data_IF_357980531765
#
_entry.id   IF_357980531765
#
_cell.length_a   1.000
_cell.length_b   1.000
_cell.length_c   1.000
_cell.angle_alpha   90.00
_cell.angle_beta   90.00
_cell.angle_gamma   90.00
#
_symmetry.space_group_name_H-M   'P 1'
#
loop_
_entity.id
_entity.type
_entity.pdbx_description
1 polymer ?
#
# COMPACT_ATOMS: atom_id res chain seq x y z
N UNK A 1 17.96 -29.95 -0.72
CA UNK A 1 17.84 -27.96 -1.03
C UNK A 1 16.55 -27.54 -0.39
N UNK A 2 17.19 -26.76 0.53
CA UNK A 2 15.92 -25.88 1.32
C UNK A 2 15.38 -24.95 1.15
N UNK A 3 14.04 -25.41 0.41
CA UNK A 3 13.07 -23.79 0.28
C UNK A 3 12.96 -23.37 1.77
N UNK A 4 14.07 -21.70 1.85
CA UNK A 4 13.23 -21.39 2.95
C UNK A 4 12.22 -20.25 2.70
N UNK A 5 10.63 -20.64 3.38
CA UNK A 5 9.87 -19.99 2.95
C UNK A 5 10.55 -19.01 4.27
N UNK A 6 10.80 -17.77 3.71
CA UNK A 6 10.99 -16.97 4.88
C UNK A 6 9.78 -16.62 5.78
N UNK A 7 10.16 -17.01 6.78
CA UNK A 7 9.04 -17.07 8.21
C UNK A 7 8.99 -15.50 8.22
N UNK A 8 8.11 -15.17 7.96
CA UNK A 8 7.54 -13.51 8.35
C UNK A 8 6.86 -13.98 9.01
N UNK A 9 7.49 -13.32 10.51
CA UNK A 9 7.23 -13.05 12.55
C UNK A 9 5.30 -12.94 12.05
N UNK A 10 5.07 -14.49 12.45
CA UNK A 10 3.40 -14.29 12.44
C UNK A 10 2.67 -13.39 13.67
N UNK A 11 3.27 -12.20 13.68
CA UNK A 11 3.04 -11.27 15.09
C UNK A 11 1.69 -10.99 14.90
N UNK A 12 1.03 -10.72 15.73
CA UNK A 12 -0.51 -10.14 16.09
C UNK A 12 0.08 -8.83 15.80
N UNK A 13 1.05 -7.84 15.76
CA UNK A 13 1.02 -6.89 15.55
C UNK A 13 1.08 -6.55 13.58
N UNK A 14 1.57 -7.34 13.04
CA UNK A 14 1.24 -7.25 11.64
C UNK A 14 -0.48 -7.15 10.95
N UNK A 15 -1.43 -7.28 12.04
CA UNK A 15 -2.68 -7.02 11.88
C UNK A 15 -2.80 -5.65 12.02
N UNK A 16 -2.52 -4.69 13.05
CA UNK A 16 -2.12 -3.35 13.19
C UNK A 16 -1.51 -2.65 12.18
N UNK A 17 -0.09 -3.35 12.02
CA UNK A 17 0.43 -2.13 10.76
C UNK A 17 -0.07 -2.47 9.48
N UNK A 18 -1.04 -3.83 9.23
CA UNK A 18 -2.05 -3.64 7.89
C UNK A 18 -2.82 -2.76 7.82
N UNK A 19 -3.68 -2.76 9.21
CA UNK A 19 -4.55 -1.59 9.38
C UNK A 19 -4.22 -0.09 9.48
N UNK A 20 -2.91 -0.07 9.91
CA UNK A 20 -2.57 1.71 9.68
C UNK A 20 -2.23 1.57 8.01
N UNK A 21 -1.44 0.71 7.54
CA UNK A 21 -1.28 1.12 5.75
C UNK A 21 -2.43 1.43 4.88
N UNK A 22 -3.62 1.00 5.57
CA UNK A 22 -4.94 1.11 4.69
C UNK A 22 -5.59 2.04 4.95
N UNK A 23 -5.06 2.98 6.29
CA UNK A 23 -6.04 3.70 6.46
C UNK A 23 -4.90 4.89 6.22
N UNK A 24 -3.86 4.77 6.11
CA UNK A 24 -3.15 5.78 5.13
C UNK A 24 -3.13 5.90 3.56
N UNK A 25 -3.34 4.80 3.38
CA UNK A 25 -4.04 4.73 1.77
C UNK A 25 -5.32 5.71 1.62
N UNK A 26 -5.81 5.61 2.35
CA UNK A 26 -7.28 6.02 2.40
C UNK A 26 -7.47 7.69 2.90
N UNK A 27 -6.23 7.86 3.53
CA UNK A 27 -6.16 9.84 3.72
C UNK A 27 -5.30 10.00 2.74
N UNK A 28 -3.98 9.87 1.85
CA UNK A 28 -3.25 10.07 1.26
C UNK A 28 -4.23 10.13 0.04
N UNK A 29 -5.17 8.96 -0.28
CA UNK A 29 -5.89 8.96 -2.00
C UNK A 29 -6.92 9.94 -1.82
N UNK A 30 -7.36 10.94 -0.25
CA UNK A 30 -8.02 12.46 -0.40
C UNK A 30 -7.47 13.68 -0.41
N UNK A 31 -6.12 13.54 -0.72
CA UNK A 31 -4.74 14.40 -0.72
C UNK A 31 -3.97 14.70 -1.70
N UNK A 32 -4.34 13.60 -2.65
CA UNK A 32 -3.33 13.33 -3.67
C UNK A 32 -4.84 13.44 -5.28
N UNK A 33 -4.54 13.73 -6.32
CA UNK A 33 -5.43 13.80 -7.33
C UNK A 33 -4.58 13.02 -7.76
N UNK A 34 -3.82 11.98 -8.68
CA UNK A 34 -3.50 11.10 -9.71
C UNK A 34 -2.71 9.97 -9.08
N UNK A 35 -2.76 8.83 -9.55
CA UNK A 35 -3.02 8.08 -9.36
C UNK A 35 -0.78 7.97 -8.73
N UNK A 36 0.00 8.50 -9.86
CA UNK A 36 0.76 8.94 -9.57
C UNK A 36 1.39 9.66 -7.91
N UNK A 37 0.71 10.60 -7.70
CA UNK A 37 0.80 10.80 -6.96
C UNK A 37 0.60 10.01 -5.38
N UNK A 38 -0.58 9.33 -5.50
CA UNK A 38 -1.21 8.93 -4.52
C UNK A 38 0.27 7.52 -4.19
N UNK A 39 0.59 6.75 -5.32
CA UNK A 39 1.40 5.98 -5.45
C UNK A 39 3.00 5.81 -4.65
N UNK A 40 3.41 7.48 -5.51
CA UNK A 40 4.47 7.95 -5.10
C UNK A 40 4.59 8.29 -3.05
N UNK A 41 3.51 9.05 -2.74
CA UNK A 41 3.12 9.17 -1.59
C UNK A 41 3.10 7.54 -0.49
N UNK A 42 2.26 6.74 -1.29
CA UNK A 42 2.62 5.51 -0.55
C UNK A 42 4.13 5.08 -0.16
N UNK A 43 4.76 5.04 -1.18
CA UNK A 43 6.05 4.57 -1.38
C UNK A 43 6.66 5.17 -0.77
N UNK A 44 7.24 6.06 -0.66
CA UNK A 44 7.58 7.68 0.25
C UNK A 44 7.54 7.07 2.32
N UNK A 45 6.07 6.79 2.15
CA UNK A 45 5.59 6.31 3.82
C UNK A 45 5.89 4.66 4.10
N UNK A 46 6.20 3.96 3.08
CA UNK A 46 6.29 2.13 3.12
C UNK A 46 7.23 1.86 2.28
N UNK A 47 8.29 2.17 2.20
CA UNK A 47 9.47 1.70 1.38
C UNK A 47 9.69 0.04 0.99
N UNK A 48 9.48 -1.14 2.01
CA UNK A 48 9.83 -2.02 2.41
C UNK A 48 8.66 -2.58 2.55
N UNK A 49 7.15 -2.18 1.72
CA UNK A 49 6.05 -3.58 1.78
C UNK A 49 6.31 -3.81 0.23
N UNK A 50 5.81 -4.97 0.57
CA UNK A 50 6.83 -5.90 -0.25
C UNK A 50 5.48 -6.26 -1.79
N UNK A 51 4.05 -5.39 -1.93
CA UNK A 51 3.57 -4.79 -3.43
C UNK A 51 3.29 -3.73 -4.08
N UNK A 52 4.07 -3.50 -4.56
CA UNK A 52 4.00 -2.13 -5.76
C UNK A 52 3.14 -2.28 -6.89
N UNK A 53 2.49 -3.61 -7.10
CA UNK A 53 2.15 -3.76 -7.98
C UNK A 53 0.70 -3.36 -7.59
N UNK A 54 0.03 -4.29 -6.50
CA UNK A 54 -1.23 -3.84 -6.09
C UNK A 54 -0.95 -2.69 -5.46
N UNK A 55 -0.65 -1.83 -5.29
CA UNK A 55 -0.57 -0.26 -4.39
C UNK A 55 -0.74 0.26 -6.05
N UNK A 56 0.11 -0.11 -7.03
CA UNK A 56 -0.78 1.01 -8.24
C UNK A 56 -2.12 0.40 -8.70
N UNK A 57 -2.60 -0.74 -8.45
CA UNK A 57 -3.59 -1.00 -9.17
C UNK A 57 -4.80 -0.36 -8.06
N UNK A 58 -4.54 -0.02 -6.84
CA UNK A 58 -5.15 0.27 -6.47
C UNK A 58 -5.48 1.72 -6.28
N UNK A 59 -3.95 2.74 -6.55
CA UNK A 59 -3.77 3.92 -6.81
C UNK A 59 -4.36 4.09 -7.92
N UNK A 60 -4.99 3.27 -9.03
CA UNK A 60 -5.25 3.68 -10.25
C UNK A 60 -7.21 3.82 -10.52
N UNK A 61 -7.36 2.58 -9.87
CA UNK A 61 -8.90 2.82 -9.43
C UNK A 61 -9.13 3.88 -8.98
N UNK A 62 -8.62 4.53 -7.64
CA UNK A 62 -8.88 5.40 -6.21
C UNK A 62 -8.72 6.41 -7.89
N UNK A 63 -7.49 6.67 -8.35
CA UNK A 63 -7.81 7.86 -9.08
C UNK A 63 -8.75 7.73 -10.29
N UNK A 64 -9.36 6.94 -10.63
CA UNK A 64 -10.40 7.05 -11.97
C UNK A 64 -11.90 7.25 -11.30
N UNK A 65 -12.44 6.37 -10.44
CA UNK A 65 -13.20 7.38 -9.60
C UNK A 65 -13.38 8.61 -9.06
N UNK A 66 -12.06 9.61 -8.79
CA UNK A 66 -12.59 11.10 -9.13
C UNK A 66 -12.69 11.66 -10.34
N UNK A 67 -12.94 10.78 -11.71
CA UNK A 67 -13.07 11.93 -13.00
C UNK A 67 -14.43 10.96 -13.40
N UNK A 68 -15.04 9.86 -12.87
CA UNK A 68 -16.26 9.31 -13.72
C UNK A 68 -17.51 9.85 -12.82
#
# INVERSE_FOLDING_TARGET
MGSTVAELPDDPSILDETATYLRDFNTLEKQTTTAEQLYGAMLDRYPNRANPGSLWGGASIAAHGRHG
#
